data_IF_429705785316
#
_entry.id   IF_429705785316
#
_cell.length_a   1.000
_cell.length_b   1.000
_cell.length_c   1.000
_cell.angle_alpha   90.00
_cell.angle_beta   90.00
_cell.angle_gamma   90.00
#
_symmetry.space_group_name_H-M   'P 1'
#
loop_
_entity.id
_entity.type
_entity.pdbx_description
1 polymer ?
#
# COMPACT_ATOMS: atom_id res chain seq x y z
N UNK A 1 -14.39 -3.20 -19.87
CA UNK A 1 -13.93 -1.60 -19.86
C UNK A 1 -12.71 -2.14 -18.67
N UNK A 2 -11.75 -2.19 -18.92
CA UNK A 2 -10.81 -1.94 -17.37
C UNK A 2 -11.08 -0.88 -16.75
N UNK A 3 -10.90 -1.26 -15.68
CA UNK A 3 -11.55 -0.41 -14.03
C UNK A 3 -13.01 0.09 -13.60
N UNK A 4 -13.69 -1.20 -14.56
CA UNK A 4 -15.34 -1.02 -14.11
C UNK A 4 -15.12 -2.01 -12.59
N UNK A 5 -16.09 -1.23 -12.06
CA UNK A 5 -16.50 -2.29 -11.09
C UNK A 5 -17.80 -2.57 -10.36
N UNK A 6 -18.69 -3.36 -10.09
CA UNK A 6 -20.25 -3.69 -9.79
C UNK A 6 -20.20 -4.57 -8.66
N UNK A 7 -21.17 -3.80 -7.48
CA UNK A 7 -21.42 -4.36 -6.27
C UNK A 7 -22.19 -5.49 -6.49
N UNK A 8 -21.64 -7.15 -6.06
CA UNK A 8 -22.47 -8.79 -5.91
C UNK A 8 -22.75 -8.92 -4.25
N UNK A 9 -24.52 -8.28 -3.55
CA UNK A 9 -24.32 -9.34 -2.53
C UNK A 9 -23.95 -10.34 -2.29
N UNK A 10 -24.47 -11.49 -3.06
CA UNK A 10 -24.09 -12.44 -2.82
C UNK A 10 -22.49 -13.09 -2.58
N UNK A 11 -21.90 -12.82 -3.51
CA UNK A 11 -20.55 -13.01 -3.81
C UNK A 11 -19.81 -11.80 -2.51
N UNK A 12 -19.84 -10.93 -2.32
CA UNK A 12 -19.73 -10.01 -0.74
C UNK A 12 -19.62 -10.62 0.42
N UNK A 13 -21.03 -11.40 0.19
CA UNK A 13 -21.59 -11.91 1.78
C UNK A 13 -20.56 -13.44 1.17
N UNK A 14 -20.15 -14.17 0.69
CA UNK A 14 -19.37 -14.87 0.62
C UNK A 14 -18.06 -15.04 0.88
N UNK A 15 -17.45 -14.22 0.08
CA UNK A 15 -16.48 -13.85 -0.29
C UNK A 15 -15.29 -12.42 0.35
N UNK A 16 -16.17 -11.89 0.88
CA UNK A 16 -16.13 -10.21 1.74
C UNK A 16 -15.16 -10.32 2.78
N UNK A 17 -15.02 -11.72 3.47
CA UNK A 17 -14.25 -11.67 4.82
C UNK A 17 -12.62 -12.26 4.79
N UNK A 18 -12.62 -11.84 3.66
CA UNK A 18 -10.86 -12.48 2.92
C UNK A 18 -10.30 -10.75 3.14
N UNK A 19 -9.57 -10.19 3.91
CA UNK A 19 -8.98 -8.77 4.55
C UNK A 19 -7.97 -8.21 3.02
N UNK A 20 -8.48 -7.00 2.34
CA UNK A 20 -8.00 -6.83 1.67
C UNK A 20 -6.16 -6.94 1.66
N UNK A 21 -5.68 -6.39 2.75
CA UNK A 21 -4.31 -6.30 3.38
C UNK A 21 -3.67 -8.13 2.75
N UNK A 22 -3.92 -8.97 2.93
CA UNK A 22 -3.56 -10.24 2.68
C UNK A 22 -3.51 -10.52 1.12
N UNK A 23 -3.48 -9.69 0.37
CA UNK A 23 -3.06 -10.07 -1.13
C UNK A 23 -1.72 -10.17 -1.42
N UNK A 24 -0.90 -9.40 -0.79
CA UNK A 24 0.40 -9.37 -0.83
C UNK A 24 1.26 -11.00 -0.74
N UNK A 25 1.89 -11.04 -1.95
CA UNK A 25 2.96 -12.57 -1.21
C UNK A 25 4.49 -11.63 -1.08
N UNK A 26 5.42 -11.68 -0.63
CA UNK A 26 4.88 -11.99 0.39
C UNK A 26 4.62 -11.22 1.31
N UNK A 27 3.92 -11.94 2.83
CA UNK A 27 3.33 -11.00 3.32
C UNK A 27 4.52 -10.68 5.00
N UNK A 28 4.29 -9.47 5.30
CA UNK A 28 5.01 -9.73 6.83
C UNK A 28 4.71 -11.23 7.55
N UNK A 29 3.94 -11.85 7.60
CA UNK A 29 3.64 -13.13 8.43
C UNK A 29 4.20 -14.37 7.97
N UNK A 30 5.05 -14.22 6.66
CA UNK A 30 6.34 -15.12 5.92
C UNK A 30 7.41 -14.76 6.24
N UNK A 31 7.65 -13.40 7.18
CA UNK A 31 8.79 -13.19 7.12
C UNK A 31 9.76 -13.65 8.39
N UNK A 32 10.89 -14.21 8.78
CA UNK A 32 11.67 -15.19 9.52
C UNK A 32 12.90 -13.87 9.95
N UNK A 33 13.57 -14.42 11.20
CA UNK A 33 14.93 -14.61 11.99
C UNK A 33 15.78 -14.89 10.71
N UNK A 34 16.05 -15.12 9.77
CA UNK A 34 16.93 -16.24 9.31
C UNK A 34 17.56 -14.98 8.34
N UNK A 35 16.78 -13.40 7.94
CA UNK A 35 17.34 -12.74 7.16
C UNK A 35 18.63 -11.88 8.26
N UNK A 36 19.83 -11.15 7.20
CA UNK A 36 20.66 -11.13 8.40
C UNK A 36 21.02 -9.63 8.03
N UNK A 37 21.27 -8.38 8.73
CA UNK A 37 21.83 -6.81 7.37
C UNK A 37 22.74 -7.45 6.41
N UNK A 38 23.51 -8.44 6.59
CA UNK A 38 24.48 -9.14 5.29
C UNK A 38 24.02 -9.30 4.36
N UNK A 39 22.56 -10.00 4.47
CA UNK A 39 21.97 -10.13 3.04
C UNK A 39 21.08 -8.75 2.59
N UNK A 40 20.74 -7.93 3.37
CA UNK A 40 20.42 -6.35 2.55
C UNK A 40 21.41 -6.58 2.25
N UNK A 41 22.49 -6.02 2.68
CA UNK A 41 23.76 -5.27 1.65
C UNK A 41 24.24 -6.40 0.61
N UNK A 42 24.11 -7.49 0.75
CA UNK A 42 24.34 -8.61 -0.71
C UNK A 42 23.32 -8.10 -1.80
N UNK A 43 22.05 -8.11 -1.99
CA UNK A 43 20.77 -7.31 -2.53
C UNK A 43 21.35 -6.24 -2.98
N UNK A 44 21.64 -5.36 -2.04
CA UNK A 44 21.82 -4.06 -2.26
C UNK A 44 23.31 -3.96 -3.29
N UNK A 45 24.08 -5.05 -3.48
CA UNK A 45 24.81 -4.52 -4.18
C UNK A 45 24.62 -5.29 -6.03
N UNK A 46 23.82 -6.42 -5.83
CA UNK A 46 23.38 -6.95 -7.03
C UNK A 46 22.20 -6.13 -7.58
N UNK A 47 21.37 -5.64 -6.36
CA UNK A 47 20.59 -4.46 -7.51
C UNK A 47 22.02 -3.41 -7.93
N UNK A 48 22.78 -2.66 -7.24
CA UNK A 48 23.40 -2.21 -7.63
C UNK A 48 24.19 -2.47 -9.24
N UNK A 49 24.62 -3.95 -9.38
CA UNK A 49 25.61 -4.54 -10.33
C UNK A 49 24.67 -4.57 -11.58
N UNK A 50 23.22 -4.53 -11.31
CA UNK A 50 22.15 -4.98 -12.23
C UNK A 50 22.18 -3.78 -12.64
N UNK A 51 22.08 -2.70 -11.93
CA UNK A 51 21.55 -1.13 -12.66
C UNK A 51 20.03 -0.65 -12.53
N UNK A 52 19.74 -1.37 -11.58
CA UNK A 52 17.76 -1.45 -11.32
C UNK A 52 17.97 -0.15 -10.78
N UNK A 53 16.71 0.59 -11.05
CA UNK A 53 16.06 1.84 -10.75
C UNK A 53 15.82 1.87 -9.09
N UNK A 54 15.89 2.55 -8.44
CA UNK A 54 15.33 2.63 -7.16
C UNK A 54 14.33 3.74 -6.27
N UNK A 55 13.42 2.65 -5.41
CA UNK A 55 12.36 3.50 -4.93
C UNK A 55 12.49 3.15 -3.41
N UNK A 56 12.97 4.82 -2.70
CA UNK A 56 13.02 4.70 -1.77
C UNK A 56 11.74 5.06 -0.86
N UNK A 57 11.50 4.19 0.42
CA UNK A 57 10.39 5.03 1.43
C UNK A 57 11.00 4.75 2.96
N UNK A 58 10.81 6.70 3.52
CA UNK A 58 11.34 7.06 4.31
C UNK A 58 10.14 6.71 5.66
N UNK A 59 10.17 6.30 6.63
CA UNK A 59 9.21 5.86 7.83
C UNK A 59 9.93 6.84 8.77
N UNK A 60 8.65 7.36 9.41
CA UNK A 60 8.72 7.88 10.81
C UNK A 60 7.77 6.95 11.80
N UNK A 61 8.24 7.05 13.00
CA UNK A 61 6.99 6.87 14.15
C UNK A 61 5.80 7.03 14.07
N UNK A 62 5.14 5.99 14.03
CA UNK A 62 3.34 6.24 13.83
C UNK A 62 2.86 7.07 14.92
N UNK A 63 3.39 7.61 16.08
CA UNK A 63 3.07 8.43 17.33
C UNK A 63 3.84 9.63 16.93
N UNK A 64 2.65 10.73 17.30
CA UNK A 64 3.78 12.19 17.43
C UNK A 64 4.59 11.71 18.79
N UNK A 65 6.09 12.02 18.23
CA UNK A 65 7.10 11.97 19.32
C UNK A 65 6.74 13.28 19.58
N UNK A 66 7.29 13.42 20.85
CA UNK A 66 8.20 14.71 21.74
C UNK A 66 9.07 15.10 20.88
N UNK A 67 9.31 16.88 20.31
CA UNK A 67 10.49 16.94 19.49
C UNK A 67 11.97 16.66 19.47
N UNK A 68 12.18 17.02 20.71
CA UNK A 68 13.82 15.94 21.54
C UNK A 68 13.55 14.57 21.24
N UNK A 69 12.53 13.50 21.01
CA UNK A 69 12.60 11.96 20.78
C UNK A 69 13.00 12.41 19.55
N UNK A 70 11.56 12.73 18.54
CA UNK A 70 11.54 13.18 16.80
C UNK A 70 13.12 13.54 16.71
N UNK A 71 14.05 14.62 17.19
CA UNK A 71 15.41 14.88 16.72
C UNK A 71 16.03 13.65 17.06
N UNK A 72 16.02 13.01 18.13
CA UNK A 72 16.97 12.03 18.41
C UNK A 72 16.86 10.69 17.51
N UNK A 73 15.66 10.78 16.50
CA UNK A 73 15.23 9.38 15.81
C UNK A 73 15.56 10.24 14.39
N UNK A 74 15.53 10.97 13.91
CA UNK A 74 16.11 11.95 12.70
C UNK A 74 17.66 11.61 12.07
N UNK A 75 18.47 12.10 14.06
CA UNK A 75 19.73 11.86 13.89
C UNK A 75 20.22 10.16 13.42
N UNK A 76 19.34 9.60 13.65
CA UNK A 76 19.88 7.97 13.95
C UNK A 76 19.38 7.13 12.47
N UNK A 77 18.21 7.92 11.51
CA UNK A 77 17.26 8.02 10.14
C UNK A 77 18.85 8.37 9.65
N UNK A 78 19.39 9.45 9.74
CA UNK A 78 20.62 9.75 8.72
C UNK A 78 21.81 9.04 8.61
N UNK A 79 21.98 8.19 10.17
CA UNK A 79 23.35 7.25 10.12
C UNK A 79 22.66 5.78 9.00
N UNK A 80 21.25 5.51 9.07
CA UNK A 80 20.79 4.30 8.46
C UNK A 80 21.25 4.81 7.13
N UNK A 81 20.82 5.89 6.85
CA UNK A 81 20.74 6.34 5.32
C UNK A 81 22.69 6.57 4.83
N UNK A 82 23.27 7.18 5.61
CA UNK A 82 24.80 7.17 5.12
C UNK A 82 25.22 5.55 5.24
N UNK A 83 24.61 4.54 6.21
CA UNK A 83 25.54 3.35 5.75
C UNK A 83 24.84 2.72 4.27
N UNK A 84 23.94 3.02 4.13
CA UNK A 84 23.29 1.94 3.27
C UNK A 84 23.34 2.71 1.73
N UNK A 85 23.49 4.19 1.51
CA UNK A 85 24.12 4.88 0.49
C UNK A 85 25.71 4.45 -0.20
N UNK A 86 26.16 3.99 1.10
CA UNK A 86 27.53 3.25 0.57
C UNK A 86 27.31 2.25 -0.73
N UNK A 87 26.56 1.74 -0.50
CA UNK A 87 26.09 0.32 -1.22
C UNK A 87 25.53 0.89 -2.34
N UNK A 88 24.88 1.72 -2.81
CA UNK A 88 23.97 1.93 -3.90
C UNK A 88 24.94 2.64 -4.77
N UNK A 89 24.62 2.35 -6.16
CA UNK A 89 25.28 2.58 -7.12
C UNK A 89 24.95 4.39 -8.02
N UNK A 90 26.49 5.30 -7.53
CA UNK A 90 26.11 6.66 -8.10
C UNK A 90 25.01 6.78 -9.38
N UNK A 91 25.30 5.85 -10.14
CA UNK A 91 24.51 5.89 -11.55
C UNK A 91 23.02 4.91 -11.31
N UNK A 92 22.70 4.43 -10.20
CA UNK A 92 21.40 3.82 -10.09
C UNK A 92 20.03 5.13 -9.72
N UNK A 93 19.00 5.92 -9.95
CA UNK A 93 18.54 6.50 -9.93
C UNK A 93 17.07 6.31 -8.91
N UNK A 94 17.35 7.20 -8.31
CA UNK A 94 15.98 7.01 -7.40
C UNK A 94 14.98 7.82 -8.45
N UNK A 95 13.82 6.69 -8.86
CA UNK A 95 12.64 6.98 -9.38
C UNK A 95 11.16 7.60 -8.53
N UNK A 96 11.56 6.75 -7.42
CA UNK A 96 10.32 7.01 -6.34
C UNK A 96 10.53 7.12 -5.30
N UNK A 97 10.05 7.54 -4.51
CA UNK A 97 10.25 8.88 -3.38
C UNK A 97 8.93 8.77 -2.41
N UNK A 98 8.83 7.92 -1.53
CA UNK A 98 8.11 8.20 -0.59
C UNK A 98 8.30 8.74 0.84
N UNK A 99 7.42 9.58 1.34
CA UNK A 99 7.86 9.87 2.83
C UNK A 99 6.60 10.75 3.63
N UNK A 100 6.91 9.85 4.38
CA UNK A 100 5.83 10.31 5.32
C UNK A 100 6.14 11.11 6.14
N UNK A 101 5.11 13.03 6.07
CA UNK A 101 6.17 13.89 6.59
C UNK A 101 5.76 14.25 7.94
N UNK A 102 4.57 13.47 8.49
CA UNK A 102 4.67 13.67 9.83
C UNK A 102 4.19 14.43 10.26
N UNK A 103 4.81 14.75 11.49
CA UNK A 103 4.94 16.11 12.47
C UNK A 103 6.04 16.61 12.01
N UNK A 104 7.26 16.83 10.88
CA UNK A 104 8.31 17.28 10.50
C UNK A 104 7.98 18.65 10.00
N UNK A 105 8.71 19.83 10.49
CA UNK A 105 8.56 21.09 10.57
C UNK A 105 9.38 21.17 8.98
N UNK A 106 8.75 22.31 8.51
CA UNK A 106 9.74 22.07 6.77
C UNK A 106 10.86 22.67 7.22
N UNK A 107 11.77 23.08 8.11
CA UNK A 107 13.53 23.42 8.06
C UNK A 107 14.07 21.32 8.59
N UNK A 108 13.20 20.82 8.86
CA UNK A 108 13.47 19.05 8.69
C UNK A 108 13.02 18.72 7.75
N UNK A 109 12.20 18.79 7.04
CA UNK A 109 12.18 18.41 5.85
C UNK A 109 12.90 18.63 4.60
N UNK A 110 13.73 19.68 4.71
CA UNK A 110 14.88 20.62 3.68
C UNK A 110 15.94 20.02 4.35
N UNK A 111 16.48 19.87 5.58
CA UNK A 111 17.73 18.84 5.90
C UNK A 111 17.38 17.58 5.59
N UNK A 112 16.11 16.76 5.31
CA UNK A 112 16.19 15.90 5.06
C UNK A 112 16.09 15.04 3.88
N UNK A 113 15.68 15.98 2.94
CA UNK A 113 15.63 15.62 1.57
C UNK A 113 16.78 16.34 1.05
N UNK A 114 17.72 17.28 1.07
CA UNK A 114 18.93 17.60 1.44
C UNK A 114 20.28 16.61 1.24
N UNK A 115 19.89 15.66 2.70
CA UNK A 115 20.91 14.94 2.57
C UNK A 115 20.61 13.80 1.96
N UNK A 116 19.30 13.24 1.51
CA UNK A 116 18.72 12.43 0.53
C UNK A 116 19.13 12.66 -0.92
N UNK A 117 19.55 13.76 -0.95
CA UNK A 117 19.96 14.25 -2.14
C UNK A 117 21.76 13.87 -2.13
N UNK A 118 22.29 14.49 -1.38
CA UNK A 118 23.51 13.96 -1.10
C UNK A 118 23.98 12.80 -1.29
N UNK A 119 23.45 11.93 -1.02
CA UNK A 119 23.61 10.37 -1.20
C UNK A 119 23.20 9.42 -2.19
N UNK A 120 21.94 9.86 -2.86
CA UNK A 120 21.77 9.31 -3.90
C UNK A 120 21.32 10.15 -5.07
N UNK A 121 21.56 10.07 -6.23
CA UNK A 121 21.15 10.24 -7.54
C UNK A 121 19.48 10.28 -8.08
N UNK A 122 18.59 11.30 -7.65
CA UNK A 122 17.46 11.08 -8.07
C UNK A 122 17.14 11.50 -9.62
N UNK A 123 15.91 10.80 -9.76
CA UNK A 123 15.50 10.75 -11.12
C UNK A 123 14.99 12.30 -11.92
N UNK A 124 14.86 12.06 -13.10
CA UNK A 124 14.67 13.88 -13.60
C UNK A 124 13.18 13.91 -13.59
N UNK A 125 12.87 14.85 -13.19
CA UNK A 125 11.78 15.76 -12.86
C UNK A 125 10.33 14.77 -13.53
N UNK A 126 10.62 15.12 -14.78
CA UNK A 126 9.85 14.05 -15.83
C UNK A 126 9.25 12.74 -15.57
N UNK A 127 10.44 11.55 -15.30
CA UNK A 127 10.74 10.21 -14.61
C UNK A 127 9.54 10.14 -13.12
N UNK A 128 10.59 10.76 -12.36
CA UNK A 128 10.70 11.17 -11.06
C UNK A 128 9.03 10.94 -10.47
N UNK A 129 8.34 10.19 -9.52
CA UNK A 129 7.41 9.92 -9.10
C UNK A 129 7.75 10.16 -7.53
N UNK A 130 7.95 11.47 -5.99
CA UNK A 130 7.81 11.63 -5.04
C UNK A 130 6.60 12.03 -4.47
N UNK A 131 6.47 10.97 -3.56
CA UNK A 131 4.62 11.51 -2.96
C UNK A 131 5.40 11.35 -1.25
N UNK A 132 4.43 12.71 -0.77
CA UNK A 132 4.42 12.86 0.14
C UNK A 132 2.96 12.73 0.60
N UNK A 133 3.43 11.87 1.84
CA UNK A 133 2.15 11.49 3.09
C UNK A 133 2.11 12.67 4.37
N UNK A 134 0.93 13.57 4.00
CA UNK A 134 0.80 14.06 5.10
C UNK A 134 -0.44 13.84 6.10
N UNK A 135 -0.73 14.05 7.80
CA UNK A 135 -1.65 14.19 8.16
C UNK A 135 -2.49 15.58 8.07
N UNK A 136 -3.61 15.67 7.59
CA UNK A 136 -4.56 16.78 7.62
C UNK A 136 -4.39 17.88 8.58
N UNK A 137 -4.14 17.10 9.70
CA UNK A 137 -3.87 18.10 10.95
C UNK A 137 -2.87 18.94 10.89
N UNK A 138 -1.84 18.47 10.11
CA UNK A 138 -0.65 19.38 10.21
C UNK A 138 -0.31 20.01 8.38
N UNK A 139 -1.39 19.65 7.60
CA UNK A 139 -1.43 20.01 6.28
C UNK A 139 -1.82 21.43 6.24
N UNK A 140 -1.05 22.55 5.05
CA UNK A 140 -1.37 24.06 5.23
C UNK A 140 -0.56 24.35 3.82
N UNK A 141 -1.25 25.48 3.36
CA UNK A 141 -0.76 25.83 1.90
C UNK A 141 1.09 26.00 1.99
N UNK A 142 1.86 26.26 3.23
CA UNK A 142 3.00 26.49 3.57
C UNK A 142 3.85 25.09 3.12
N UNK A 143 3.03 24.16 3.93
CA UNK A 143 3.40 22.67 3.77
C UNK A 143 3.98 22.13 2.05
N UNK A 144 2.76 22.42 1.76
CA UNK A 144 2.27 22.04 0.23
C UNK A 144 3.18 22.32 -0.73
N UNK A 145 3.58 23.76 -0.39
CA UNK A 145 3.90 24.66 -0.53
C UNK A 145 5.57 24.20 -1.01
N UNK A 146 5.88 24.22 0.45
CA UNK A 146 7.71 23.71 0.65
C UNK A 146 8.23 22.59 0.30
N UNK A 147 6.76 21.47 -0.15
CA UNK A 147 7.07 20.03 -0.64
C UNK A 147 7.06 19.94 -1.83
N UNK A 148 6.11 20.65 -2.44
CA UNK A 148 6.47 20.95 -3.86
C UNK A 148 7.84 21.42 -4.39
N UNK A 149 8.19 22.25 -3.81
CA UNK A 149 9.79 23.13 -4.00
C UNK A 149 10.70 22.09 -4.01
N UNK A 150 10.26 20.63 -3.12
CA UNK A 150 11.40 20.16 -2.42
C UNK A 150 11.47 19.17 -3.52
N UNK A 151 10.20 18.92 -4.92
CA UNK A 151 10.26 18.20 -6.08
C UNK A 151 9.12 17.08 -5.35
N UNK A 152 8.21 17.30 -4.63
CA UNK A 152 7.21 16.37 -4.00
C UNK A 152 6.34 16.51 -5.13
N UNK A 153 5.91 15.53 -6.08
CA UNK A 153 5.10 15.58 -7.02
C UNK A 153 3.54 14.78 -7.02
N UNK A 154 3.64 13.75 -5.94
CA UNK A 154 2.36 13.11 -5.65
C UNK A 154 1.87 13.48 -4.02
N UNK A 155 0.85 13.86 -3.61
CA UNK A 155 0.36 14.39 -1.85
C UNK A 155 -0.73 13.16 -2.06
N UNK A 156 -0.63 12.87 -0.60
CA UNK A 156 -1.49 11.69 0.16
C UNK A 156 -1.91 12.47 1.15
N UNK A 157 -3.00 12.29 1.55
CA UNK A 157 -3.68 13.50 2.45
C UNK A 157 -4.63 11.64 3.76
N UNK A 158 -4.17 11.57 4.56
CA UNK A 158 -4.82 11.17 5.82
C UNK A 158 -6.09 12.08 6.24
N UNK A 159 -7.55 11.80 6.08
CA UNK A 159 -8.02 12.59 6.71
C UNK A 159 -8.58 11.91 7.79
N UNK A 160 -8.89 12.39 8.91
CA UNK A 160 -8.68 11.90 10.22
C UNK A 160 -10.19 11.29 10.57
N UNK A 161 -10.67 10.64 11.04
CA UNK A 161 -12.10 9.71 11.65
C UNK A 161 -12.05 11.00 13.00
N UNK A 162 -13.02 11.82 13.01
CA UNK A 162 -13.37 12.44 14.46
C UNK A 162 -14.31 12.05 14.89
N UNK A 163 -14.68 11.65 16.65
CA UNK A 163 -15.21 11.03 17.30
C UNK A 163 -16.59 12.50 17.40
N UNK A 164 -17.97 11.71 16.89
CA UNK A 164 -18.83 13.31 17.52
C UNK A 164 -19.07 13.50 19.02
N UNK A 165 -18.46 13.09 19.73
CA UNK A 165 -18.33 13.64 21.06
C UNK A 165 -17.32 14.87 21.71
N UNK A 166 -16.03 14.64 20.67
CA UNK A 166 -15.38 15.03 20.88
C UNK A 166 -15.33 16.88 20.65
N UNK A 167 -16.39 17.18 20.29
CA UNK A 167 -16.78 18.86 19.12
C UNK A 167 -17.18 18.82 17.62
N UNK A 168 -17.93 17.36 17.68
CA UNK A 168 -17.27 16.68 16.04
C UNK A 168 -18.35 17.70 15.48
N UNK A 169 -18.84 18.75 15.60
CA UNK A 169 -19.55 19.31 14.15
C UNK A 169 -18.28 20.90 13.95
N UNK A 170 -17.72 21.31 15.01
CA UNK A 170 -16.76 22.26 14.38
C UNK A 170 -15.40 21.71 14.02
N UNK A 171 -15.20 20.83 14.42
CA UNK A 171 -14.12 20.26 13.85
C UNK A 171 -14.37 19.26 12.84
N UNK A 172 -15.53 18.52 12.28
CA UNK A 172 -16.25 18.30 11.30
C UNK A 172 -15.71 19.63 9.80
N UNK A 173 -16.05 20.87 10.08
CA UNK A 173 -15.86 21.88 9.37
C UNK A 173 -14.82 22.33 9.47
N UNK A 174 -14.05 21.90 10.54
CA UNK A 174 -12.54 22.53 10.30
C UNK A 174 -11.56 21.81 9.37
N UNK A 175 -12.00 20.40 9.25
CA UNK A 175 -10.85 19.36 9.12
C UNK A 175 -11.92 19.55 7.14
N UNK A 176 -12.95 19.73 6.98
CA UNK A 176 -13.61 20.10 5.57
C UNK A 176 -12.85 21.27 5.08
N UNK A 177 -12.71 22.22 5.44
CA UNK A 177 -12.09 23.58 4.88
C UNK A 177 -10.31 23.36 5.17
N UNK A 178 -9.93 22.57 6.15
CA UNK A 178 -8.65 22.57 5.72
C UNK A 178 -8.29 21.66 4.71
N UNK A 179 -9.11 20.05 4.35
CA UNK A 179 -8.95 19.56 3.19
C UNK A 179 -9.38 20.10 1.82
N UNK A 180 -9.68 21.05 1.72
CA UNK A 180 -10.35 21.45 0.81
C UNK A 180 -8.96 22.97 0.48
N UNK A 181 -8.37 23.72 1.78
CA UNK A 181 -6.84 23.91 1.21
C UNK A 181 -6.47 23.44 0.79
N UNK A 182 -6.22 22.17 1.30
CA UNK A 182 -5.16 21.05 0.77
C UNK A 182 -4.96 20.71 -0.30
N UNK A 183 -6.38 20.55 -0.79
CA UNK A 183 -6.63 20.20 -2.67
C UNK A 183 -6.29 21.38 -3.49
N UNK A 184 -6.92 22.27 -2.86
CA UNK A 184 -7.00 23.44 -3.96
C UNK A 184 -5.36 24.10 -3.85
N UNK A 185 -4.62 23.83 -2.77
CA UNK A 185 -2.54 23.82 -2.77
C UNK A 185 -2.25 23.00 -3.68
N UNK A 186 -2.35 22.42 -3.47
CA UNK A 186 -2.18 20.66 -4.58
C UNK A 186 -2.26 21.38 -5.99
N UNK A 187 -3.18 21.43 -6.52
CA UNK A 187 -4.03 21.16 -7.69
C UNK A 187 -3.37 23.20 -8.26
N UNK A 188 -3.28 24.12 -7.89
CA UNK A 188 -2.52 25.17 -8.09
C UNK A 188 -1.40 25.18 -8.07
N UNK A 189 -0.59 24.46 -7.59
CA UNK A 189 0.96 24.09 -7.37
C UNK A 189 1.27 23.01 -8.89
N UNK A 190 0.15 22.82 -9.25
CA UNK A 190 -0.03 21.52 -10.58
C UNK A 190 0.73 20.00 -9.90
N UNK A 191 0.32 19.46 -8.56
CA UNK A 191 1.37 17.96 -8.10
C UNK A 191 0.00 17.26 -9.60
N UNK A 192 0.87 16.40 -10.13
CA UNK A 192 0.54 15.09 -10.69
C UNK A 192 -0.78 14.73 -10.47
N UNK A 193 -0.68 14.37 -9.00
CA UNK A 193 -2.19 13.90 -8.06
C UNK A 193 -1.94 13.27 -6.60
N UNK A 194 -3.24 14.30 -6.50
CA UNK A 194 -3.88 14.14 -5.43
C UNK A 194 -4.43 13.01 -4.23
N UNK A 195 -3.73 12.19 -3.49
CA UNK A 195 -4.55 11.00 -3.06
C UNK A 195 -4.92 11.14 -1.66
N UNK A 196 -6.61 11.19 -1.34
CA UNK A 196 -7.08 11.23 -0.24
C UNK A 196 -7.22 9.72 0.86
N UNK A 197 -7.06 9.03 1.62
CA UNK A 197 -7.10 8.36 2.53
C UNK A 197 -8.47 8.71 3.37
N UNK A 198 -9.61 7.81 2.62
CA UNK A 198 -10.97 7.97 3.79
C UNK A 198 -10.76 6.27 4.54
N UNK A 199 -10.70 5.93 5.79
CA UNK A 199 -11.25 5.02 6.74
C UNK A 199 -12.65 4.86 6.86
N UNK A 200 -13.02 3.98 7.24
CA UNK A 200 -14.19 2.90 7.33
C UNK A 200 -14.46 1.89 7.99
N UNK A 201 -15.78 1.93 9.07
CA UNK A 201 -15.48 0.85 10.38
C UNK A 201 -15.18 1.26 11.56
N UNK A 202 -14.93 2.62 12.10
CA UNK A 202 -15.09 2.61 13.53
C UNK A 202 -16.52 2.89 14.17
N UNK A 203 -16.81 2.49 15.08
CA UNK A 203 -17.35 2.26 16.09
C UNK A 203 -18.69 3.79 16.52
N UNK A 204 -18.11 4.95 16.09
CA UNK A 204 -18.82 5.91 16.20
C UNK A 204 -18.94 6.51 14.49
N UNK A 205 -18.82 5.97 13.90
CA UNK A 205 -19.26 6.06 11.92
C UNK A 205 -20.70 5.36 12.30
N UNK A 206 -21.72 6.19 11.40
CA UNK A 206 -22.39 5.49 11.07
C UNK A 206 -22.82 5.55 8.82
N UNK A 207 -23.38 4.77 8.52
CA UNK A 207 -23.29 4.97 6.85
C UNK A 207 -23.91 6.35 5.89
N UNK A 208 -24.82 7.14 6.95
CA UNK A 208 -24.99 8.16 6.96
C UNK A 208 -23.47 9.70 7.49
N UNK A 209 -23.04 9.51 8.46
CA UNK A 209 -21.88 9.96 8.44
C UNK A 209 -20.73 10.19 7.59
N UNK A 210 -20.65 8.79 7.41
CA UNK A 210 -19.65 8.09 6.49
C UNK A 210 -20.19 8.87 4.77
N UNK A 211 -21.46 8.90 4.55
CA UNK A 211 -22.07 9.26 2.96
C UNK A 211 -21.29 10.70 2.98
N UNK A 212 -21.64 11.38 3.78
CA UNK A 212 -21.85 12.80 4.09
C UNK A 212 -20.53 13.46 3.58
N UNK A 213 -19.28 12.76 4.39
CA UNK A 213 -17.56 12.92 4.42
C UNK A 213 -17.50 12.48 2.92
N UNK A 214 -18.10 11.85 2.55
CA UNK A 214 -17.48 11.16 1.13
C UNK A 214 -18.28 12.16 0.45
N UNK A 215 -19.05 12.38 -0.13
CA UNK A 215 -19.57 13.42 -0.60
C UNK A 215 -18.71 14.79 -0.75
N UNK A 216 -18.53 15.15 0.30
CA UNK A 216 -17.34 16.49 0.28
C UNK A 216 -16.23 16.19 -0.30
N UNK A 217 -15.80 14.67 -0.19
CA UNK A 217 -14.38 14.58 -0.96
C UNK A 217 -14.75 14.61 -2.40
N UNK A 218 -15.88 13.99 -2.51
CA UNK A 218 -16.22 13.80 -3.74
C UNK A 218 -16.28 15.08 -4.37
N UNK A 219 -17.16 16.30 -4.21
CA UNK A 219 -16.74 17.24 -4.47
C UNK A 219 -15.53 18.12 -4.98
N UNK A 220 -14.66 18.03 -4.24
CA UNK A 220 -13.46 18.37 -4.26
C UNK A 220 -12.72 17.78 -5.23
N UNK A 221 -13.22 16.78 -5.89
CA UNK A 221 -12.68 16.14 -7.10
C UNK A 221 -10.86 15.44 -6.51
N UNK A 222 -10.59 14.65 -5.59
CA UNK A 222 -9.00 14.35 -5.67
C UNK A 222 -8.77 13.66 -6.58
N UNK A 223 -7.40 13.44 -7.35
CA UNK A 223 -7.24 12.36 -8.27
C UNK A 223 -7.60 11.36 -8.24
N UNK A 224 -7.24 10.51 -7.05
CA UNK A 224 -7.20 9.62 -6.27
C UNK A 224 -8.10 9.33 -4.64
N UNK A 225 -8.68 8.18 -4.51
CA UNK A 225 -9.21 8.40 -3.03
C UNK A 225 -8.74 6.47 -2.71
N UNK A 226 -8.94 6.48 -1.43
CA UNK A 226 -8.16 4.95 -0.86
C UNK A 226 -9.45 5.01 -0.02
N UNK A 227 -10.40 3.82 0.10
CA UNK A 227 -11.11 3.48 1.13
C UNK A 227 -10.00 2.54 2.09
N UNK A 228 -10.12 2.34 2.83
CA UNK A 228 -9.63 1.26 3.57
C UNK A 228 -10.38 1.10 5.24
N UNK A 229 -10.72 -0.12 5.74
CA UNK A 229 -11.07 -0.63 6.59
C UNK A 229 -10.37 -0.65 7.74
N UNK A 230 -10.70 0.26 8.95
CA UNK A 230 -9.76 0.21 10.19
C UNK A 230 -9.54 -1.38 10.71
N UNK A 231 -10.80 -2.15 10.72
CA UNK A 231 -10.35 -3.44 11.06
C UNK A 231 -9.13 -4.32 10.31
N UNK A 232 -8.70 -3.85 9.16
CA UNK A 232 -7.52 -4.28 8.79
C UNK A 232 -6.48 -3.50 8.87
N UNK A 233 -6.61 -2.66 8.97
CA UNK A 233 -5.50 -1.25 9.57
C UNK A 233 -5.06 -1.51 10.76
N UNK A 234 -5.48 -2.13 11.79
CA UNK A 234 -5.59 -2.97 12.98
C UNK A 234 -4.93 -4.33 13.09
N UNK A 235 -5.02 -4.78 11.98
CA UNK A 235 -4.43 -6.31 11.85
C UNK A 235 -2.82 -5.89 12.23
N UNK A 236 -1.99 -6.41 13.28
CA UNK A 236 -0.55 -6.12 13.22
C UNK A 236 -0.16 -5.25 14.01
N UNK A 237 -1.06 -4.33 14.80
CA UNK A 237 -0.65 -3.55 15.79
C UNK A 237 -0.73 -3.55 17.07
N UNK A 238 0.30 -3.42 17.79
CA UNK A 238 0.36 -3.65 19.23
C UNK A 238 -0.55 -3.91 20.39
N UNK A 239 -0.73 -4.80 20.68
CA UNK A 239 -2.32 -4.62 21.80
C UNK A 239 -2.72 -3.63 22.54
N UNK A 240 -1.73 -2.78 22.77
CA UNK A 240 -1.69 -2.11 23.64
C UNK A 240 -2.10 -0.58 23.31
N UNK A 241 -2.40 -0.44 21.87
CA UNK A 241 -2.44 0.52 20.93
C UNK A 241 -4.58 0.48 20.94
N UNK A 242 -4.69 1.05 21.91
CA UNK A 242 -6.27 1.39 22.29
C UNK A 242 -6.99 0.83 20.92
N UNK A 243 -7.90 -0.19 22.24
CA UNK A 243 -9.43 -0.52 21.68
C UNK A 243 -10.29 0.27 20.81
N UNK A 244 -9.71 1.00 20.05
CA UNK A 244 -10.76 1.59 19.24
C UNK A 244 -12.10 0.99 18.62
N UNK A 245 -13.04 1.05 19.49
CA UNK A 245 -14.45 0.60 18.82
C UNK A 245 -14.15 0.31 17.48
N UNK A 246 -14.61 -0.76 16.87
CA UNK A 246 -15.16 -0.73 15.46
C UNK A 246 -16.41 -0.68 15.62
N UNK A 247 -17.26 -0.97 14.02
CA UNK A 247 -18.45 -0.74 13.95
C UNK A 247 -19.04 -2.33 13.65
N UNK A 248 -20.08 -2.32 13.76
CA UNK A 248 -20.81 -3.73 13.25
C UNK A 248 -20.73 -4.11 12.16
N UNK A 249 -20.19 -5.26 11.18
CA UNK A 249 -19.95 -5.73 10.35
C UNK A 249 -20.46 -5.21 9.29
N UNK A 250 -22.16 -5.40 9.27
CA UNK A 250 -22.86 -4.63 8.87
C UNK A 250 -23.02 -2.98 8.22
N UNK A 251 -22.68 -2.43 9.10
CA UNK A 251 -22.49 -1.10 9.16
C UNK A 251 -20.77 -0.75 8.14
N UNK A 252 -19.78 -1.45 8.43
CA UNK A 252 -18.93 -1.62 7.65
C UNK A 252 -19.24 -1.60 6.44
N UNK A 253 -19.76 -2.73 6.23
CA UNK A 253 -20.15 -3.14 4.71
C UNK A 253 -20.97 -2.48 3.93
N UNK A 254 -21.85 -1.57 4.75
CA UNK A 254 -22.54 -0.82 4.05
C UNK A 254 -21.73 0.32 3.93
N UNK A 255 -21.06 1.32 4.65
CA UNK A 255 -20.47 2.33 4.25
C UNK A 255 -18.98 2.06 3.31
N UNK A 256 -18.87 0.84 3.30
CA UNK A 256 -18.13 0.19 2.13
C UNK A 256 -18.89 0.50 0.54
N UNK A 257 -19.64 -0.22 0.49
CA UNK A 257 -21.04 -0.61 -0.66
C UNK A 257 -21.23 1.18 -0.92
N UNK A 258 -21.54 2.23 0.05
CA UNK A 258 -21.81 3.21 -0.50
C UNK A 258 -20.42 3.54 -1.20
N UNK A 259 -19.38 3.77 -0.88
CA UNK A 259 -18.27 4.35 -1.14
C UNK A 259 -17.93 3.96 -2.42
N UNK A 260 -17.80 2.37 -2.41
CA UNK A 260 -17.88 2.08 -4.19
C UNK A 260 -18.69 2.47 -5.12
N UNK A 261 -20.21 2.72 -4.62
CA UNK A 261 -21.24 3.05 -5.71
C UNK A 261 -20.81 4.80 -5.70
N UNK A 262 -20.54 5.21 -4.75
CA UNK A 262 -20.99 6.69 -5.02
C UNK A 262 -19.28 6.72 -6.24
N UNK A 263 -18.14 6.17 -5.53
CA UNK A 263 -16.85 6.80 -6.45
C UNK A 263 -16.99 6.39 -8.04
N UNK A 264 -17.79 4.83 -7.97
CA UNK A 264 -18.12 4.59 -9.23
C UNK A 264 -19.15 5.64 -9.66
N UNK A 265 -20.13 6.52 -9.64
CA UNK A 265 -21.18 7.32 -9.96
C UNK A 265 -20.66 8.47 -10.68
N UNK A 266 -19.50 8.89 -9.66
CA UNK A 266 -18.35 10.07 -9.80
C UNK A 266 -17.36 10.15 -10.95
N UNK A 267 -17.60 8.91 -11.42
CA UNK A 267 -16.50 8.77 -12.80
C UNK A 267 -15.03 8.07 -11.80
N UNK A 268 -15.02 7.59 -11.09
CA UNK A 268 -13.74 7.10 -10.29
C UNK A 268 -13.86 5.25 -10.98
N UNK A 269 -11.95 5.26 -11.40
CA UNK A 269 -12.34 3.78 -11.51
C UNK A 269 -11.71 2.74 -10.48
N UNK A 270 -11.81 1.68 -10.65
CA UNK A 270 -11.16 0.82 -9.06
C UNK A 270 -10.24 0.23 -9.79
N UNK A 271 -8.88 1.03 -9.31
CA UNK A 271 -7.38 0.13 -9.75
C UNK A 271 -7.20 -0.97 -8.64
N UNK A 272 -7.82 -1.11 -7.64
CA UNK A 272 -7.75 -2.64 -6.77
C UNK A 272 -7.29 -2.00 -5.17
N UNK A 273 -7.82 -2.87 -4.32
CA UNK A 273 -7.31 -2.67 -2.87
C UNK A 273 -7.77 -1.90 -2.20
N UNK A 274 -9.48 -1.08 -2.94
CA UNK A 274 -10.04 0.00 -2.24
C UNK A 274 -9.33 1.14 -3.32
N UNK A 275 -8.31 0.88 -3.93
CA UNK A 275 -7.96 2.26 -4.26
C UNK A 275 -9.33 2.74 -5.22
N UNK A 276 -9.18 3.72 -5.64
CA UNK A 276 -9.72 4.51 -6.31
C UNK A 276 -9.10 5.57 -7.86
N UNK A 277 -9.54 6.16 -8.62
CA UNK A 277 -8.82 7.11 -9.31
C UNK A 277 -9.43 7.65 -10.41
N UNK A 278 -9.16 8.77 -10.69
CA UNK A 278 -9.97 9.57 -12.12
C UNK A 278 -9.10 9.00 -13.22
N UNK A 279 -10.27 9.12 -14.75
CA UNK A 279 -9.66 8.03 -15.52
C UNK A 279 -8.31 8.52 -16.15
N UNK A 280 -8.14 10.27 -15.81
CA UNK A 280 -6.47 10.70 -16.15
C UNK A 280 -5.24 10.62 -15.89
N UNK A 281 -5.65 9.94 -14.55
CA UNK A 281 -4.41 9.65 -13.35
C UNK A 281 -3.40 8.52 -14.00
N UNK A 282 -1.87 8.83 -13.75
CA UNK A 282 -0.92 7.67 -14.11
C UNK A 282 -1.34 6.31 -14.03
N UNK A 283 -1.83 6.16 -12.67
CA UNK A 283 -2.60 4.92 -12.07
C UNK A 283 -3.57 3.92 -13.11
N UNK A 284 -4.39 4.81 -13.48
CA UNK A 284 -5.26 4.28 -14.66
C UNK A 284 -4.58 4.01 -15.92
N UNK A 285 -3.88 5.22 -16.56
CA UNK A 285 -3.51 4.98 -17.56
C UNK A 285 -2.15 3.75 -17.70
N UNK A 286 -1.80 3.48 -16.65
CA UNK A 286 -0.67 2.47 -16.19
C UNK A 286 -1.18 0.92 -16.35
N UNK A 287 -2.78 1.06 -15.65
CA UNK A 287 -3.71 -0.07 -16.14
C UNK A 287 -4.30 -0.61 -17.07
N UNK A 288 -4.21 1.01 -18.00
CA UNK A 288 -4.84 0.41 -19.54
C UNK A 288 -3.40 0.10 -20.35
N UNK A 289 -2.36 0.57 -20.37
CA UNK A 289 -0.89 -0.01 -21.25
C UNK A 289 -0.46 -1.21 -20.15
N UNK A 290 -1.33 -1.58 -19.10
CA UNK A 290 -0.07 -2.83 -18.51
C UNK A 290 1.25 -2.87 -18.10
N UNK A 291 1.34 -1.53 -17.59
CA UNK A 291 2.18 -1.08 -17.15
C UNK A 291 2.51 -1.05 -15.07
N UNK A 292 1.18 -0.73 -14.97
CA UNK A 292 0.82 -0.89 -13.42
C UNK A 292 1.55 -1.94 -12.95
N UNK A 293 2.24 -1.66 -11.20
CA UNK A 293 2.98 -2.67 -10.66
C UNK A 293 2.39 -2.38 -9.17
N UNK A 294 2.85 -3.58 -8.76
CA UNK A 294 2.04 -3.52 -6.90
C UNK A 294 2.93 -4.38 -6.40
N UNK A 295 4.05 -3.32 -5.32
CA UNK A 295 5.17 -3.55 -4.53
C UNK A 295 4.75 -4.05 -3.20
N UNK A 296 5.65 -3.82 -2.48
CA UNK A 296 5.74 -3.51 -0.85
C UNK A 296 5.50 -1.85 -0.50
N UNK A 297 5.12 -0.68 -1.15
CA UNK A 297 4.70 0.85 -0.99
C UNK A 297 3.18 0.75 -1.61
N UNK A 298 2.64 -0.22 -2.53
CA UNK A 298 1.30 -0.43 -2.98
C UNK A 298 1.55 -0.17 -4.51
N UNK A 299 0.26 0.81 -5.00
CA UNK A 299 0.21 0.70 -6.62
C UNK A 299 1.22 1.36 -6.90
N UNK A 300 2.17 1.40 -8.23
CA UNK A 300 3.04 2.32 -8.80
C UNK A 300 2.82 2.07 -10.51
N UNK A 301 3.44 3.05 -11.45
CA UNK A 301 2.45 3.38 -12.52
C UNK A 301 3.62 2.50 -13.39
N UNK A 302 4.96 1.99 -13.10
CA UNK A 302 5.53 0.65 -13.47
C UNK A 302 6.51 0.20 -12.78
N UNK A 303 6.44 -0.86 -13.07
CA UNK A 303 7.38 -1.85 -12.08
C UNK A 303 9.07 -1.59 -12.37
N UNK A 304 9.85 -2.28 -11.95
CA UNK A 304 11.14 -2.60 -12.57
C UNK A 304 12.32 -2.07 -10.98
N UNK A 305 11.68 -0.90 -10.23
CA UNK A 305 12.26 -0.73 -9.44
C UNK A 305 12.77 -1.55 -8.27
N UNK A 306 14.03 -2.04 -7.38
CA UNK A 306 14.49 -2.25 -6.25
C UNK A 306 13.84 -1.40 -5.19
N UNK A 307 12.69 -1.68 -4.13
CA UNK A 307 12.38 -0.82 -3.09
C UNK A 307 13.33 -1.31 -1.88
N UNK A 308 13.68 0.17 -1.05
CA UNK A 308 14.77 0.61 0.08
C UNK A 308 14.21 1.15 1.14
N UNK A 309 13.43 0.23 2.23
CA UNK A 309 12.33 1.09 2.94
C UNK A 309 13.91 1.81 3.99
N UNK A 310 14.15 2.60 4.67
CA UNK A 310 14.38 3.62 5.21
C UNK A 310 13.58 3.45 6.91
N UNK A 311 13.69 3.75 8.33
CA UNK A 311 13.39 4.13 9.52
C UNK A 311 12.66 2.68 9.82
N UNK A 312 12.25 3.10 11.43
CA UNK A 312 10.75 1.91 12.16
C UNK A 312 10.34 1.09 11.49
N UNK A 313 10.55 -0.39 11.34
CA UNK A 313 9.62 -1.28 10.78
C UNK A 313 8.92 -1.09 9.10
N UNK A 314 10.36 -0.30 8.64
CA UNK A 314 10.66 0.34 7.50
C UNK A 314 10.61 -1.12 6.47
N UNK A 315 10.03 -1.59 5.37
CA UNK A 315 10.28 -2.73 4.30
C UNK A 315 10.83 -2.70 3.14
N UNK A 316 11.95 -3.83 2.75
CA UNK A 316 12.52 -3.16 1.32
C UNK A 316 12.30 -4.31 0.51
N UNK A 317 12.62 -4.03 -0.69
CA UNK A 317 12.07 -5.66 -1.58
C UNK A 317 13.66 -5.01 -2.47
N UNK A 318 14.80 -5.73 -2.83
CA UNK A 318 15.85 -6.08 -3.52
C UNK A 318 15.60 -7.25 -4.26
N UNK A 319 15.17 -7.63 -5.67
CA UNK A 319 15.39 -8.46 -5.98
C UNK A 319 14.11 -9.25 -5.63
N UNK A 320 14.78 -10.69 -5.25
CA UNK A 320 13.73 -12.00 -4.42
C UNK A 320 14.02 -11.61 -3.00
N UNK A 321 15.02 -10.66 -2.71
CA UNK A 321 14.88 -10.46 -1.08
C UNK A 321 13.99 -9.95 -0.50
N UNK A 322 13.34 -9.75 0.63
CA UNK A 322 12.49 -9.22 1.15
C UNK A 322 12.71 -8.85 2.60
N UNK A 323 12.70 -7.71 3.44
CA UNK A 323 13.36 -7.61 4.51
C UNK A 323 12.56 -6.30 5.08
N UNK A 324 12.54 -6.32 6.69
CA UNK A 324 11.85 -5.51 7.61
C UNK A 324 12.99 -5.19 8.17
N UNK A 325 12.72 -3.86 8.69
CA UNK A 325 13.60 -3.18 9.60
C UNK A 325 12.86 -2.97 11.43
N UNK A 326 13.61 -3.06 12.42
CA UNK A 326 13.16 -3.05 13.96
C UNK A 326 11.71 -2.46 13.79
N UNK A 327 10.36 -3.35 14.13
CA UNK A 327 9.50 -2.31 14.64
C UNK A 327 9.22 -1.61 15.42
N UNK A 328 9.95 -2.15 17.07
CA UNK A 328 10.33 -1.39 18.33
C UNK A 328 11.18 -0.24 17.72
N UNK A 329 10.88 0.90 18.21
CA UNK A 329 11.58 2.20 18.33
C UNK A 329 12.51 2.07 18.83
N UNK A 330 12.47 1.48 20.21
CA UNK A 330 14.29 1.12 20.94
C UNK A 330 15.09 0.38 20.51
N UNK A 331 14.09 -0.84 20.16
CA UNK A 331 15.26 -1.61 19.10
C UNK A 331 15.85 -1.16 17.81
N UNK A 332 14.74 -0.86 16.90
CA UNK A 332 15.62 0.36 16.06
C UNK A 332 16.71 1.35 15.93
N UNK A 333 16.92 2.07 17.32
CA UNK A 333 17.47 3.29 17.31
C UNK A 333 18.60 2.02 18.22
N UNK A 334 18.70 1.58 19.18
CA UNK A 334 19.77 0.46 19.79
C UNK A 334 20.72 0.07 18.96
N UNK A 335 20.51 -0.34 17.31
CA UNK A 335 20.81 -1.22 16.39
C UNK A 335 22.00 0.27 15.97
N UNK A 336 21.01 1.23 15.74
CA UNK A 336 22.36 2.33 15.12
C UNK A 336 22.85 2.96 15.84
N UNK A 337 22.78 2.97 17.50
CA UNK A 337 23.58 3.58 17.98
C UNK A 337 24.74 2.58 18.17
N UNK A 338 24.73 1.01 17.87
CA UNK A 338 25.79 -0.01 18.14
C UNK A 338 26.65 0.20 16.69
N UNK A 339 26.33 0.93 15.71
CA UNK A 339 26.82 0.93 14.40
C UNK A 339 26.24 -0.26 13.72
N UNK A 340 25.21 -0.67 13.84
CA UNK A 340 24.45 -2.35 12.88
C UNK A 340 23.10 -1.29 12.30
N UNK A 341 22.94 -2.48 11.32
CA UNK A 341 21.76 -1.71 10.32
C UNK A 341 20.67 -2.47 11.22
N UNK A 342 19.10 -1.93 11.08
CA UNK A 342 18.44 -2.38 11.61
C UNK A 342 17.09 -3.21 11.24
N UNK A 343 18.10 -3.73 10.26
CA UNK A 343 17.10 -5.39 9.70
C UNK A 343 16.92 -6.31 10.89
N UNK A 344 15.71 -6.30 10.94
CA UNK A 344 15.36 -7.42 12.03
C UNK A 344 14.83 -8.90 11.18
N UNK A 345 14.09 -8.91 10.28
CA UNK A 345 13.62 -10.28 9.56
C UNK A 345 13.32 -10.00 8.20
N UNK A 346 13.09 -11.27 7.55
CA UNK A 346 12.47 -11.08 6.01
C UNK A 346 12.52 -12.52 5.65
N UNK A 347 12.53 -12.72 4.56
CA UNK A 347 12.41 -13.72 3.69
C UNK A 347 12.85 -13.78 2.13
N UNK A 348 13.36 -15.12 1.63
CA UNK A 348 13.60 -14.57 0.38
C UNK A 348 13.21 -15.56 -0.22
N UNK A 349 12.15 -15.41 -1.33
CA UNK A 349 11.27 -16.32 -1.42
C UNK A 349 12.10 -17.11 -2.72
N UNK A 350 11.23 -18.62 -2.59
CA UNK A 350 12.28 -19.83 -3.16
C UNK A 350 11.19 -19.53 -4.59
N UNK A 351 11.81 -20.41 -6.24
CA UNK A 351 11.07 -20.86 -6.98
C UNK A 351 9.71 -20.90 -7.37
N UNK A 352 8.92 -21.65 -6.34
CA UNK A 352 7.45 -21.52 -6.64
C UNK A 352 7.12 -20.15 -5.96
N UNK A 353 7.35 -19.92 -4.87
CA UNK A 353 7.20 -18.62 -4.03
C UNK A 353 7.52 -17.18 -5.18
N UNK A 354 8.28 -17.40 -5.96
CA UNK A 354 8.39 -16.46 -7.28
C UNK A 354 7.35 -16.36 -8.34
N UNK A 355 6.97 -17.40 -8.72
CA UNK A 355 5.41 -17.52 -9.30
C UNK A 355 4.08 -17.25 -8.60
N UNK A 356 4.17 -17.86 -7.24
CA UNK A 356 2.67 -17.13 -6.30
C UNK A 356 2.54 -15.64 -6.74
N UNK A 357 4.19 -15.12 -6.61
CA UNK A 357 3.97 -13.42 -6.43
C UNK A 357 4.06 -13.11 -7.65
N UNK A 358 4.50 -13.60 -9.05
CA UNK A 358 3.62 -13.34 -10.30
C UNK A 358 2.11 -13.08 -10.16
N UNK A 359 1.96 -14.46 -10.14
CA UNK A 359 0.11 -14.68 -10.17
C UNK A 359 -0.29 -13.39 -9.32
N UNK A 360 0.27 -12.84 -7.92
CA UNK A 360 -0.48 -12.29 -7.42
C UNK A 360 -0.72 -10.52 -8.10
N UNK A 361 1.20 -10.26 -8.49
CA UNK A 361 1.24 -8.88 -9.70
C UNK A 361 0.12 -8.97 -10.25
N UNK A 362 0.02 -10.25 -10.93
CA UNK A 362 -1.22 -9.74 -12.46
C UNK A 362 -2.67 -10.04 -11.85
N UNK A 363 -2.79 -10.42 -10.72
CA UNK A 363 -4.48 -10.50 -10.45
C UNK A 363 -4.83 -9.12 -9.58
N UNK A 364 -3.31 -8.07 -9.32
CA UNK A 364 -3.83 -7.25 -8.56
C UNK A 364 -3.87 -5.82 -9.72
N UNK A 365 -3.10 -5.86 -10.00
CA UNK A 365 -2.88 -5.07 -11.38
C UNK A 365 -3.62 -5.47 -12.84
N UNK A 366 -3.81 -6.25 -13.18
CA UNK A 366 -4.82 -6.72 -14.50
C UNK A 366 -5.73 -7.00 -14.02
N UNK A 367 -6.02 -7.58 -13.12
CA UNK A 367 -7.77 -8.31 -13.17
C UNK A 367 -7.76 -9.71 -13.71
N UNK A 368 -6.64 -10.14 -14.25
CA UNK A 368 -6.53 -11.36 -15.33
C UNK A 368 -4.82 -11.98 -14.91
N UNK A 369 -5.09 -13.46 -16.04
CA UNK A 369 -3.60 -14.08 -15.79
C UNK A 369 -4.21 -14.48 -17.26
N UNK A 370 -2.71 -14.11 -17.82
CA UNK A 370 -2.36 -15.07 -19.38
C UNK A 370 -1.12 -16.55 -18.42
N UNK A 371 -1.62 -17.39 -18.47
CA UNK A 371 -0.80 -19.00 -18.18
C UNK A 371 0.25 -19.15 -19.33
N UNK A 372 0.24 -18.68 -20.51
CA UNK A 372 1.72 -18.96 -21.62
C UNK A 372 2.31 -17.24 -21.19
N UNK A 373 2.01 -16.38 -20.86
CA UNK A 373 2.84 -15.14 -20.71
C UNK A 373 3.78 -15.38 -19.07
N UNK A 374 2.64 -15.93 -18.06
CA UNK A 374 3.44 -16.45 -16.92
C UNK A 374 4.94 -17.74 -16.58
N UNK A 375 4.01 -18.31 -17.68
CA UNK A 375 5.10 -19.22 -18.42
C UNK A 375 6.25 -18.69 -18.64
N UNK A 376 6.44 -17.83 -19.51
CA UNK A 376 7.18 -17.31 -20.91
C UNK A 376 8.14 -16.61 -19.48
N UNK A 377 7.69 -16.12 -18.46
CA UNK A 377 8.05 -15.26 -17.50
C UNK A 377 8.91 -15.90 -16.03
N UNK A 378 8.21 -17.03 -15.78
CA UNK A 378 8.67 -17.67 -14.85
C UNK A 378 9.25 -18.89 -15.11
N UNK A 379 9.45 -19.30 -16.42
CA UNK A 379 9.69 -20.80 -16.82
C UNK A 379 9.18 -22.05 -16.15
N UNK A 380 7.79 -21.25 -15.70
CA UNK A 380 7.02 -22.60 -14.45
C UNK A 380 5.85 -22.13 -15.64
N UNK A 381 5.35 -24.01 -16.25
CA UNK A 381 3.74 -23.75 -16.22
C UNK A 381 3.04 -23.87 -15.17
N UNK A 382 1.90 -22.93 -14.67
CA UNK A 382 1.33 -22.51 -13.93
C UNK A 382 0.12 -23.67 -13.75
N UNK A 383 -0.63 -24.21 -14.77
CA UNK A 383 -1.32 -25.28 -14.51
C UNK A 383 -0.67 -26.76 -14.20
N UNK A 384 0.00 -26.92 -14.75
CA UNK A 384 1.11 -28.34 -13.89
C UNK A 384 1.32 -28.07 -12.78
N UNK A 385 2.19 -26.84 -12.26
CA UNK A 385 2.83 -26.26 -11.00
C UNK A 385 1.43 -26.07 -9.69
N UNK A 386 0.27 -25.95 -10.39
CA UNK A 386 -0.75 -25.46 -9.76
C UNK A 386 -1.95 -26.39 -9.38
N UNK A 387 -1.67 -27.66 -10.05
CA UNK A 387 -3.09 -28.19 -10.60
C UNK A 387 -3.73 -29.04 -9.41
N UNK A 388 -3.20 -28.98 -8.30
CA UNK A 388 -4.06 -28.73 -6.27
C UNK A 388 -4.85 -27.69 -6.46
N UNK A 389 -4.62 -26.78 -7.22
CA UNK A 389 -5.49 -25.00 -6.47
C UNK A 389 -6.96 -25.02 -7.57
N UNK A 390 -6.48 -26.03 -8.85
CA UNK A 390 -7.79 -26.20 -10.14
C UNK A 390 -9.38 -26.37 -9.23
N UNK A 391 -9.40 -27.61 -8.33
CA UNK A 391 -10.76 -27.65 -7.87
C UNK A 391 -11.33 -26.76 -7.59
N UNK A 392 -10.64 -25.90 -6.62
CA UNK A 392 -11.03 -23.94 -5.85
C UNK A 392 -11.41 -23.32 -6.99
N UNK A 393 -10.37 -23.14 -8.10
CA UNK A 393 -10.58 -22.16 -8.90
C UNK A 393 -12.00 -22.62 -9.88
N UNK A 394 -12.37 -23.66 -10.09
CA UNK A 394 -13.76 -24.01 -10.48
C UNK A 394 -14.65 -24.04 -9.87
N UNK A 395 -14.35 -23.96 -9.09
CA UNK A 395 -15.34 -22.98 -7.96
C UNK A 395 -15.85 -22.21 -7.95
N UNK A 396 -14.75 -21.55 -7.65
CA UNK A 396 -14.97 -19.95 -7.98
C UNK A 396 -15.54 -19.37 -9.80
N UNK A 397 -15.17 -20.14 -10.78
CA UNK A 397 -16.00 -19.54 -11.78
C UNK A 397 -17.33 -20.19 -11.77
N UNK A 398 -17.91 -21.41 -11.33
CA UNK A 398 -18.96 -21.67 -11.21
C UNK A 398 -19.52 -20.86 -10.12
N UNK A 399 -19.47 -20.32 -9.43
CA UNK A 399 -19.57 -19.10 -8.41
C UNK A 399 -20.18 -17.79 -9.30
N UNK A 400 -19.04 -17.89 -10.10
CA UNK A 400 -18.88 -16.34 -11.24
C UNK A 400 -18.24 -15.56 -10.92
N UNK A 401 -17.25 -15.82 -9.52
CA UNK A 401 -16.52 -14.91 -9.01
C UNK A 401 -15.04 -14.26 -10.28
N UNK A 402 -14.44 -15.38 -11.02
CA UNK A 402 -13.35 -15.44 -11.86
C UNK A 402 -14.60 -16.30 -13.60
N UNK A 403 -13.80 -15.91 -14.51
CA UNK A 403 -13.95 -16.68 -15.85
C UNK A 403 -12.43 -17.41 -15.79
N UNK A 404 -12.47 -18.43 -16.02
CA UNK A 404 -11.57 -19.48 -16.46
C UNK A 404 -12.09 -20.15 -17.19
N UNK A 405 -10.81 -20.32 -18.42
CA UNK A 405 -10.73 -21.03 -19.91
C UNK A 405 -9.32 -22.27 -19.39
N UNK A 406 -8.98 -22.44 -20.90
CA UNK A 406 -7.32 -23.03 -20.94
C UNK A 406 -6.24 -21.76 -21.13
N UNK A 407 -6.19 -21.19 -21.20
CA UNK A 407 -5.30 -20.57 -21.58
C UNK A 407 -5.00 -18.84 -20.86
N UNK A 408 -6.46 -18.74 -19.93
CA UNK A 408 -6.47 -17.60 -18.55
C UNK A 408 -7.40 -17.90 -17.65
N UNK A 409 -7.40 -16.44 -16.79
CA UNK A 409 -8.16 -16.31 -15.45
C UNK A 409 -8.50 -14.95 -15.77
N UNK A 410 -9.73 -14.59 -15.63
CA UNK A 410 -10.55 -13.05 -15.79
C UNK A 410 -11.16 -13.03 -14.33
N UNK A 411 -11.14 -12.33 -13.72
CA UNK A 411 -11.70 -11.24 -12.71
C UNK A 411 -12.83 -10.73 -13.33
N UNK A 412 -13.96 -10.74 -13.09
CA UNK A 412 -14.83 -9.93 -14.14
C UNK A 412 -14.99 -8.92 -13.24
N UNK A 413 -16.15 -7.79 -13.45
CA UNK A 413 -16.24 -6.76 -12.74
C UNK A 413 -17.00 -6.86 -11.29
N UNK A 414 -17.86 -7.69 -10.96
CA UNK A 414 -18.79 -8.41 -9.93
C UNK A 414 -17.33 -8.92 -9.03
N UNK A 415 -16.87 -9.45 -9.51
CA UNK A 415 -15.56 -10.33 -8.74
C UNK A 415 -14.63 -9.38 -8.08
N UNK A 416 -14.21 -7.90 -8.67
CA UNK A 416 -12.70 -6.78 -8.08
C UNK A 416 -12.76 -6.63 -7.11
N UNK A 417 -13.92 -6.36 -7.23
CA UNK A 417 -13.45 -5.74 -5.16
C UNK A 417 -13.28 -7.26 -4.41
N UNK A 418 -13.44 -8.60 -4.88
CA UNK A 418 -13.20 -10.05 -4.11
C UNK A 418 -11.49 -10.41 -4.23
N UNK A 419 -10.77 -9.53 -5.37
CA UNK A 419 -9.27 -10.07 -5.50
C UNK A 419 -8.65 -11.32 -4.47
N UNK A 420 -8.65 -10.57 -3.44
CA UNK A 420 -7.93 -10.96 -2.35
C UNK A 420 -8.46 -12.76 -1.73
N UNK A 421 -9.83 -13.20 -2.42
CA UNK A 421 -10.28 -14.46 -2.09
C UNK A 421 -9.99 -15.27 -3.81
N UNK A 422 -9.78 -14.77 -4.67
CA UNK A 422 -9.13 -15.05 -5.61
C UNK A 422 -7.61 -15.40 -4.85
N UNK A 423 -6.84 -14.57 -4.72
CA UNK A 423 -4.86 -14.52 -4.89
C UNK A 423 -5.43 -15.80 -3.48
N UNK A 424 -5.90 -15.84 -2.49
CA UNK A 424 -6.16 -16.69 -1.92
C UNK A 424 -6.40 -18.36 -2.38
N UNK A 425 -6.83 -18.62 -3.01
CA UNK A 425 -6.91 -19.75 -3.94
C UNK A 425 -6.12 -20.36 -4.11
N UNK A 426 -5.13 -19.48 -4.52
CA UNK A 426 -3.56 -19.72 -4.86
C UNK A 426 -2.31 -20.10 -3.60
N UNK A 427 -3.00 -19.95 -2.22
CA UNK A 427 -2.14 -20.29 -1.39
C UNK A 427 -1.90 -21.78 -0.97
N UNK A 428 -1.26 -21.99 -0.22
CA UNK A 428 -1.03 -23.44 0.30
C UNK A 428 -2.07 -23.88 1.02
N UNK A 429 -3.03 -25.53 1.10
CA UNK A 429 -3.79 -25.46 1.94
C UNK A 429 -3.16 -25.62 3.43
N UNK A 430 -3.37 -24.54 4.54
CA UNK A 430 -3.00 -25.02 5.49
C UNK A 430 -3.30 -26.11 6.45
N UNK A 431 -2.54 -26.64 7.31
CA UNK A 431 -2.38 -28.49 7.91
C UNK A 431 -4.00 -28.12 8.35
N UNK A 432 -4.81 -27.00 9.17
CA UNK A 432 -6.53 -26.90 9.50
C UNK A 432 -7.25 -26.90 8.37
N UNK A 433 -6.67 -26.52 7.06
CA UNK A 433 -7.83 -26.96 6.13
C UNK A 433 -8.27 -28.46 5.36
N UNK A 434 -7.27 -29.29 5.97
CA UNK A 434 -7.33 -30.56 5.46
C UNK A 434 -7.51 -31.51 6.36
N UNK A 435 -8.66 -31.20 7.72
CA UNK A 435 -9.02 -31.71 8.71
C UNK A 435 -10.46 -31.55 8.60
N UNK A 436 -11.27 -30.49 8.12
CA UNK A 436 -12.22 -30.24 8.14
C UNK A 436 -13.32 -31.00 6.66
N UNK A 437 -13.32 -31.54 6.13
CA UNK A 437 -14.51 -32.35 5.01
C UNK A 437 -15.27 -33.18 6.05
N UNK A 438 -16.14 -32.74 6.75
CA UNK A 438 -16.74 -33.19 7.75
C UNK A 438 -17.34 -31.92 8.52
N UNK A 439 -18.53 -31.35 7.99
CA UNK A 439 -19.67 -30.18 7.95
C UNK A 439 -19.43 -30.11 9.14
N UNK A 440 -19.11 -28.85 9.85
CA UNK A 440 -20.06 -27.84 10.62
C UNK A 440 -19.12 -26.54 10.72
N UNK A 441 -20.63 -25.80 10.04
CA UNK A 441 -20.04 -24.34 10.44
C UNK A 441 -19.15 -23.42 11.30
N UNK A 442 -18.56 -22.50 9.85
CA UNK A 442 -18.09 -21.35 9.97
C UNK A 442 -19.52 -20.14 10.86
N UNK A 443 -19.20 -20.45 12.19
CA UNK A 443 -20.30 -19.56 12.89
C UNK A 443 -19.86 -19.64 14.40
N UNK A 444 -18.53 -18.57 15.02
CA UNK A 444 -18.50 -18.09 16.27
C UNK A 444 -17.38 -17.18 15.90
#
# INVERSE_FOLDING_TARGET
MLGSVIWDDSLVKRYGQVGQLQCGYPTTGDFNDRIAPLDLLRALRDSRKAQRPLSLAIRLPGAALPHDELTAYLRRLEREIEQLSCHVGTLQPVERLQLSAGALSIDELRRLVALLESRFRFAEPGVASFTAEVELAHADWSLVGALHELGFNHLSVSVPDLRADDGGTVEYFRSSARIRAVIEAAHALHYRSVNVDLGYGRSWQTPLTFARKLATIIELAPDRVTLFDYRDALQGAPANGARLGLAAPADSLAMYRHGVEQLAAAGYRYIGLGKFVLPHDDLAMAQETGTLDHDVSGYAERGGCDHLGLGVAALSRLGDLFSQNASDVRAYLRSLDQGQLPCSRGVCPAGVDRLRRAIFGRLLCDFQLDFAALAAQTGVDVRQRHAQHWPRLRQLHAEGLILLDEDRLEIPPRGRLLVAAVCAAFNRPTAAAMGDSGGRGWLR
#
